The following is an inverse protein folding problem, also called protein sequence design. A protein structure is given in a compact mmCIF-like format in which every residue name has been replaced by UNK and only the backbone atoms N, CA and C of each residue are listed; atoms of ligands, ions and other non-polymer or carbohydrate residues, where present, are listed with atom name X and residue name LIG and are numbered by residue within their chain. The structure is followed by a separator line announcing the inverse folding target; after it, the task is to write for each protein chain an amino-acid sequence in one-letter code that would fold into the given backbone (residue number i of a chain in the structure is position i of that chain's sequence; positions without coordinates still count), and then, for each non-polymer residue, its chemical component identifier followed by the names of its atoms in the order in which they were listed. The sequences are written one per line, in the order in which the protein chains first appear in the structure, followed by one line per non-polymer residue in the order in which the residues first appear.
data_IF_397271711009
#
_entry.id   IF_397271711009
#
_cell.length_a   1.000
_cell.length_b   1.000
_cell.length_c   1.000
_cell.angle_alpha   90.00
_cell.angle_beta   90.00
_cell.angle_gamma   90.00
#
_symmetry.space_group_name_H-M   'P 1'
#
loop_
_entity.id
_entity.type
_entity.pdbx_description
1 polymer ?
#
# COMPACT_ATOMS: atom_id res chain seq x y z
N UNK A 1 -10.62 37.40 -7.75
CA UNK A 1 -9.57 36.22 -7.35
C UNK A 1 -9.96 35.64 -5.99
N UNK A 2 -10.11 34.20 -6.50
CA UNK A 2 -10.08 33.66 -5.19
C UNK A 2 -8.58 32.83 -4.88
N UNK A 3 -7.97 33.01 -3.46
CA UNK A 3 -6.29 32.26 -3.69
C UNK A 3 -7.08 31.44 -2.43
N UNK A 4 -6.95 29.94 -2.94
CA UNK A 4 -7.03 28.72 -2.87
C UNK A 4 -5.81 28.33 -2.03
N UNK A 5 -5.46 28.44 -0.83
CA UNK A 5 -4.31 27.65 -0.14
C UNK A 5 -4.65 26.18 -0.16
N UNK A 6 -4.33 25.76 -1.48
CA UNK A 6 -4.10 23.94 -1.12
C UNK A 6 -2.95 23.63 -0.15
N UNK A 7 -3.74 23.51 0.98
CA UNK A 7 -2.81 23.01 2.16
C UNK A 7 -3.38 21.75 1.22
N UNK A 8 -2.09 21.20 1.09
CA UNK A 8 -2.55 19.48 1.48
C UNK A 8 -3.45 19.12 2.35
N UNK A 9 -4.11 18.99 2.27
CA UNK A 9 -5.16 17.79 3.67
C UNK A 9 -5.19 16.54 2.48
N UNK A 10 -4.11 16.52 1.63
CA UNK A 10 -3.91 15.01 2.42
C UNK A 10 -4.57 14.61 3.86
N UNK A 11 -4.91 13.65 4.12
CA UNK A 11 -4.10 13.02 4.96
C UNK A 11 -2.96 12.56 4.64
N UNK A 12 -2.44 13.32 4.06
CA UNK A 12 -0.52 13.85 4.35
C UNK A 12 -0.83 14.77 5.66
N UNK A 13 -0.90 14.22 6.69
CA UNK A 13 -0.06 14.52 8.08
C UNK A 13 1.27 15.69 7.13
N UNK A 14 1.27 17.00 7.26
CA UNK A 14 2.40 17.78 6.58
C UNK A 14 3.70 17.03 7.24
N UNK A 15 4.43 17.22 6.44
CA UNK A 15 5.79 17.54 6.88
C UNK A 15 6.55 18.53 7.34
N UNK A 16 6.03 18.66 8.62
CA UNK A 16 6.72 20.12 9.36
C UNK A 16 8.45 19.50 8.85
N UNK A 17 9.22 20.20 8.19
CA UNK A 17 10.51 19.77 7.93
C UNK A 17 10.71 20.47 9.32
N UNK A 18 12.09 20.20 9.76
CA UNK A 18 12.53 20.05 11.31
C UNK A 18 13.25 21.32 10.60
N UNK A 19 13.28 22.30 11.81
CA UNK A 19 14.01 23.87 11.22
C UNK A 19 15.66 23.96 11.23
N UNK A 20 15.87 23.10 10.61
CA UNK A 20 17.69 23.89 10.09
C UNK A 20 18.27 23.34 8.64
N UNK A 21 16.91 22.90 7.81
CA UNK A 21 17.12 23.31 6.30
C UNK A 21 16.30 24.88 6.41
N UNK A 22 16.88 25.36 5.41
CA UNK A 22 16.33 26.73 5.18
C UNK A 22 15.07 26.44 4.54
N UNK A 23 13.95 26.84 5.01
CA UNK A 23 12.66 26.18 4.33
C UNK A 23 12.60 27.17 3.09
N UNK A 24 12.37 25.89 1.92
CA UNK A 24 12.51 26.20 0.61
C UNK A 24 11.72 27.26 0.57
N UNK A 25 12.22 28.59 -0.79
CA UNK A 25 11.01 29.70 -1.02
C UNK A 25 9.85 28.43 -1.57
N UNK A 26 8.59 28.84 -1.11
CA UNK A 26 6.94 28.29 -1.60
C UNK A 26 6.90 28.57 -2.96
N UNK A 27 6.77 27.59 -4.11
CA UNK A 27 6.55 28.02 -5.24
C UNK A 27 5.13 28.62 -5.47
N UNK A 28 4.43 29.15 -6.31
CA UNK A 28 3.54 29.64 -7.12
C UNK A 28 3.10 29.21 -8.37
N UNK A 29 1.92 28.65 -8.28
CA UNK A 29 1.65 27.89 -9.67
C UNK A 29 -0.06 28.72 -9.99
N UNK A 30 0.06 29.75 -10.96
CA UNK A 30 -0.91 30.22 -11.63
C UNK A 30 -1.79 29.33 -12.75
N UNK A 31 -3.00 28.72 -12.28
CA UNK A 31 -3.51 27.79 -13.36
C UNK A 31 -5.00 28.93 -13.71
N UNK A 32 -5.05 29.08 -15.32
CA UNK A 32 -6.15 29.71 -16.17
C UNK A 32 -6.73 28.73 -17.14
N UNK A 33 -7.56 28.53 -16.83
CA UNK A 33 -8.57 27.35 -17.31
C UNK A 33 -9.95 28.26 -18.20
N UNK A 34 -9.32 28.04 -19.54
CA UNK A 34 -11.02 28.87 -20.14
C UNK A 34 -11.43 27.79 -21.56
N UNK A 35 -10.74 26.37 -21.25
CA UNK A 35 -11.39 25.16 -21.61
C UNK A 35 -12.52 24.88 -21.80
N UNK A 36 -12.89 25.33 -20.66
CA UNK A 36 -14.24 24.48 -20.31
C UNK A 36 -14.26 22.84 -19.54
N UNK A 37 -13.02 22.74 -19.86
CA UNK A 37 -12.80 21.01 -19.39
C UNK A 37 -12.81 21.66 -17.65
N UNK A 38 -12.99 20.05 -17.15
CA UNK A 38 -12.67 19.75 -15.59
C UNK A 38 -10.93 19.18 -16.00
N UNK A 39 -10.05 20.19 -14.85
CA UNK A 39 -9.05 20.86 -14.73
C UNK A 39 -8.68 19.55 -13.41
N UNK A 40 -7.24 18.88 -13.26
CA UNK A 40 -6.86 18.46 -11.75
C UNK A 40 -5.22 19.08 -11.94
N UNK A 41 -4.92 19.44 -10.98
CA UNK A 41 -3.33 19.80 -10.50
C UNK A 41 -3.20 19.11 -9.42
N UNK A 42 -1.90 18.23 -8.99
CA UNK A 42 -1.54 17.45 -7.80
C UNK A 42 0.01 16.85 -8.40
N UNK A 43 0.35 16.91 -6.96
CA UNK A 43 1.91 16.06 -6.54
C UNK A 43 1.66 14.53 -8.08
N UNK A 44 2.86 14.13 -8.51
CA UNK A 44 2.67 12.79 -9.47
C UNK A 44 2.76 11.72 -8.33
N UNK A 45 3.27 11.93 -7.20
CA UNK A 45 3.18 11.26 -5.89
C UNK A 45 2.10 10.76 -5.02
N UNK A 46 1.01 12.00 -5.29
CA UNK A 46 -0.66 11.80 -5.07
C UNK A 46 -1.49 10.50 -5.75
N UNK A 47 -2.36 9.57 -4.65
CA UNK A 47 -2.92 8.71 -4.87
C UNK A 47 -4.38 9.48 -5.51
N UNK A 48 -4.99 10.43 -5.43
CA UNK A 48 -5.98 11.22 -5.08
C UNK A 48 -6.19 12.15 -5.92
N UNK A 49 -7.13 12.44 -7.14
CA UNK A 49 -7.19 13.35 -7.55
C UNK A 49 -7.89 14.57 -7.18
N UNK A 50 -7.28 15.75 -7.22
CA UNK A 50 -7.87 17.25 -6.87
C UNK A 50 -8.25 18.32 -7.68
N UNK A 51 -9.82 18.22 -7.92
CA UNK A 51 -10.03 19.00 -9.10
C UNK A 51 -10.33 20.54 -8.50
N UNK A 52 -9.58 21.03 -9.62
CA UNK A 52 -9.77 22.75 -9.55
C UNK A 52 -11.18 23.58 -10.23
N UNK A 53 -11.91 23.99 -9.24
CA UNK A 53 -13.13 23.90 -9.51
C UNK A 53 -13.26 25.47 -10.07
N UNK A 54 -11.85 26.65 -9.97
CA UNK A 54 -12.17 27.88 -10.49
C UNK A 54 -11.71 28.03 -11.65
N UNK A 55 -11.76 28.96 -12.72
CA UNK A 55 -11.07 29.62 -13.88
C UNK A 55 -9.58 30.08 -13.80
N UNK A 56 -9.72 30.84 -12.85
CA UNK A 56 -7.98 31.46 -12.05
C UNK A 56 -8.03 31.18 -11.05
N UNK A 57 -6.89 30.33 -10.57
CA UNK A 57 -6.85 29.35 -9.04
C UNK A 57 -5.14 29.66 -9.30
N UNK A 58 -4.63 30.14 -8.22
CA UNK A 58 -2.98 30.39 -7.59
C UNK A 58 -3.01 28.95 -6.56
N UNK A 59 -1.99 28.06 -6.85
CA UNK A 59 -1.75 26.77 -5.82
C UNK A 59 -0.28 27.27 -5.56
N UNK A 60 -0.67 27.52 -3.92
CA UNK A 60 1.06 27.70 -3.42
C UNK A 60 1.56 25.94 -2.89
N UNK A 61 2.83 25.96 -3.46
CA UNK A 61 3.48 24.57 -3.72
C UNK A 61 4.67 24.68 -2.29
N UNK A 62 4.47 24.00 -0.81
CA UNK A 62 5.76 24.03 -0.20
C UNK A 62 7.23 22.86 -0.41
N UNK A 63 6.61 21.86 -0.45
CA UNK A 63 7.85 20.67 -1.40
C UNK A 63 7.90 21.23 -2.66
N UNK A 64 8.78 21.65 -2.83
CA UNK A 64 9.81 21.79 -4.26
C UNK A 64 11.37 21.48 -3.59
N UNK A 65 11.93 21.15 -4.71
CA UNK A 65 11.22 20.80 -6.21
C UNK A 65 10.82 18.98 -6.51
N UNK A 66 10.00 19.14 -6.97
CA UNK A 66 8.82 17.79 -7.42
C UNK A 66 8.38 18.14 -8.96
N UNK A 67 7.80 17.19 -9.58
CA UNK A 67 7.12 16.72 -10.68
C UNK A 67 5.61 16.89 -9.81
N UNK A 68 4.40 17.62 -10.69
CA UNK A 68 3.33 18.06 -10.68
C UNK A 68 2.46 17.41 -12.10
N UNK A 69 1.23 16.50 -11.60
CA UNK A 69 0.30 16.64 -13.09
C UNK A 69 -0.37 17.33 -13.18
N UNK A 70 -0.81 18.07 -14.06
CA UNK A 70 -1.35 19.16 -14.84
C UNK A 70 -2.45 17.82 -15.81
N UNK A 71 -3.69 17.77 -15.82
CA UNK A 71 -4.38 17.17 -16.29
C UNK A 71 -6.07 18.20 -16.76
N UNK A 72 -6.20 18.12 -18.06
CA UNK A 72 -7.07 18.93 -18.73
C UNK A 72 -7.66 17.88 -20.15
N UNK A 73 -9.15 17.45 -20.41
CA UNK A 73 -9.71 17.11 -21.79
C UNK A 73 -8.83 15.61 -22.26
N UNK A 74 -9.83 14.81 -21.95
CA UNK A 74 -9.18 13.52 -22.77
C UNK A 74 -8.40 12.93 -21.59
N UNK A 75 -8.27 13.39 -20.60
CA UNK A 75 -7.61 12.19 -19.73
C UNK A 75 -5.92 11.90 -19.98
N UNK A 76 -5.63 13.07 -20.68
CA UNK A 76 -3.97 13.34 -20.66
C UNK A 76 -3.24 14.02 -19.86
N UNK A 77 -1.95 13.76 -19.18
CA UNK A 77 -1.53 14.27 -18.47
C UNK A 77 -0.32 14.81 -18.86
N UNK A 78 0.15 16.25 -18.34
CA UNK A 78 1.25 17.29 -18.94
C UNK A 78 1.98 17.08 -17.54
N UNK A 79 3.12 16.56 -17.01
CA UNK A 79 4.21 16.98 -16.46
C UNK A 79 4.65 18.27 -16.42
N UNK A 80 4.58 18.59 -14.90
CA UNK A 80 5.19 19.96 -14.73
C UNK A 80 5.85 20.21 -13.76
N UNK A 81 7.40 20.52 -13.88
CA UNK A 81 8.40 20.29 -13.15
C UNK A 81 8.61 21.99 -12.33
N UNK A 82 8.53 21.68 -11.29
CA UNK A 82 8.64 23.13 -10.34
C UNK A 82 9.61 23.33 -9.01
N UNK A 83 10.76 24.14 -9.25
CA UNK A 83 11.86 24.42 -8.08
C UNK A 83 11.43 25.32 -7.11
N UNK A 84 11.72 25.07 -5.92
CA UNK A 84 11.50 26.18 -4.69
C UNK A 84 11.90 27.89 -5.22
N UNK A 85 10.21 28.96 -5.34
CA UNK A 85 10.46 30.11 -5.24
C UNK A 85 9.78 30.78 -6.82
N UNK A 86 9.48 29.24 -7.81
CA UNK A 86 8.84 29.16 -8.58
C UNK A 86 7.80 30.49 -8.97
N UNK A 87 7.87 30.99 -10.02
CA UNK A 87 6.63 31.51 -10.36
C UNK A 87 5.70 31.15 -11.84
N UNK A 88 4.88 29.93 -12.10
CA UNK A 88 4.93 29.47 -12.93
C UNK A 88 3.22 29.48 -13.69
N UNK A 89 2.84 30.06 -14.82
CA UNK A 89 1.42 29.85 -15.14
C UNK A 89 1.47 28.63 -16.09
N UNK A 90 0.14 28.14 -16.07
CA UNK A 90 -0.08 26.93 -16.57
C UNK A 90 -1.67 27.32 -17.23
N UNK A 91 -1.95 27.64 -18.48
CA UNK A 91 -3.14 28.04 -19.16
C UNK A 91 -3.57 26.88 -20.40
N UNK A 92 -4.63 26.46 -19.84
CA UNK A 92 -5.31 25.60 -20.37
C UNK A 92 -7.05 26.17 -21.42
N UNK A 93 -6.44 26.17 -22.63
CA UNK A 93 -7.30 26.58 -23.72
C UNK A 93 -8.01 25.41 -24.59
N UNK A 94 -8.73 25.55 -25.46
CA UNK A 94 -9.72 25.06 -26.62
C UNK A 94 -7.93 24.75 -27.39
N UNK A 95 -6.80 25.21 -27.62
CA UNK A 95 -5.81 24.30 -28.04
C UNK A 95 -5.04 23.76 -27.83
N UNK A 96 -5.02 23.74 -26.41
CA UNK A 96 -4.47 23.39 -25.42
C UNK A 96 -3.64 23.34 -24.20
N UNK A 97 -2.68 22.56 -23.62
CA UNK A 97 -1.95 23.57 -22.63
C UNK A 97 -0.85 23.68 -22.51
N UNK A 98 -0.41 25.09 -22.00
CA UNK A 98 1.17 26.11 -22.25
C UNK A 98 1.25 26.16 -20.74
N UNK A 99 2.55 26.32 -20.08
CA UNK A 99 3.58 26.42 -19.29
C UNK A 99 4.38 26.90 -19.45
N UNK A 100 4.46 28.35 -18.64
CA UNK A 100 5.20 29.82 -18.64
C UNK A 100 5.73 30.14 -17.37
N UNK A 101 7.09 31.02 -17.54
CA UNK A 101 7.23 31.71 -16.18
C UNK A 101 8.33 30.66 -16.33
N UNK A 102 8.58 30.32 -14.50
CA UNK A 102 10.07 29.92 -13.99
C UNK A 102 9.67 28.22 -14.98
N UNK A 103 10.83 27.50 -15.07
CA UNK A 103 11.28 26.43 -15.59
C UNK A 103 10.57 25.99 -16.83
N UNK A 104 10.14 27.14 -17.93
CA UNK A 104 9.63 27.54 -19.08
C UNK A 104 10.24 26.48 -19.82
N UNK A 105 11.72 26.24 -20.00
CA UNK A 105 12.72 25.46 -20.98
C UNK A 105 12.72 23.97 -20.35
N UNK A 106 12.74 23.77 -19.49
CA UNK A 106 12.71 22.60 -18.70
C UNK A 106 10.98 21.98 -18.85
N UNK A 107 10.00 22.74 -18.65
CA UNK A 107 8.91 21.87 -18.66
C UNK A 107 8.47 21.99 -20.38
N UNK A 108 9.14 22.79 -21.57
CA UNK A 108 8.87 22.99 -22.78
C UNK A 108 9.66 21.37 -23.25
N UNK A 109 10.54 21.04 -22.58
CA UNK A 109 11.53 20.47 -23.20
C UNK A 109 10.77 18.88 -22.38
N UNK A 110 10.38 18.75 -21.16
CA UNK A 110 9.66 17.53 -21.00
C UNK A 110 8.07 17.27 -21.90
N UNK A 111 7.35 17.93 -22.31
CA UNK A 111 6.69 18.17 -23.26
C UNK A 111 6.48 17.73 -24.48
N UNK A 112 7.84 18.14 -25.19
CA UNK A 112 8.05 17.66 -26.50
C UNK A 112 8.94 16.40 -26.37
N UNK A 113 9.47 15.92 -25.11
CA UNK A 113 10.34 14.73 -25.34
C UNK A 113 9.32 13.97 -24.05
N UNK A 114 7.91 13.97 -24.14
CA UNK A 114 7.54 12.95 -23.01
C UNK A 114 7.82 11.81 -23.16
N UNK A 115 8.48 10.90 -21.53
CA UNK A 115 8.84 9.92 -21.76
C UNK A 115 7.43 8.80 -21.19
N UNK A 116 6.67 8.75 -22.36
CA UNK A 116 5.76 7.79 -22.45
C UNK A 116 5.86 6.82 -23.84
N UNK A 117 6.82 5.91 -23.48
CA UNK A 117 7.35 5.12 -24.47
C UNK A 117 5.89 4.26 -24.90
N UNK A 118 5.09 4.65 -26.11
CA UNK A 118 4.20 4.12 -26.64
C UNK A 118 4.94 2.97 -27.66
N UNK A 119 5.11 1.86 -26.36
CA UNK A 119 5.98 0.44 -27.33
C UNK A 119 4.72 0.00 -28.42
N UNK A 120 5.10 -0.12 -29.40
CA UNK A 120 4.73 -0.33 -30.65
C UNK A 120 4.09 -1.67 -30.08
N UNK A 121 2.66 -1.99 -30.72
CA UNK A 121 1.75 -3.08 -30.65
C UNK A 121 2.12 -4.39 -30.91
N UNK A 122 2.97 -4.42 -31.71
CA UNK A 122 3.86 -5.35 -32.37
C UNK A 122 4.99 -5.68 -31.31
N UNK A 123 5.25 -5.20 -30.12
CA UNK A 123 6.20 -5.64 -29.31
C UNK A 123 5.61 -5.99 -28.12
N UNK A 124 5.57 -7.66 -27.54
CA UNK A 124 4.60 -8.36 -26.66
C UNK A 124 5.63 -7.29 -25.30
N UNK A 125 4.40 -6.85 -24.52
CA UNK A 125 4.81 -6.14 -23.13
C UNK A 125 5.33 -7.22 -22.41
N UNK A 126 5.89 -6.61 -21.19
CA UNK A 126 6.92 -7.45 -20.87
C UNK A 126 8.08 -8.35 -21.12
N UNK A 127 8.21 -8.62 -22.60
CA UNK A 127 9.02 -9.22 -22.86
C UNK A 127 10.78 -8.69 -22.86
N UNK A 128 11.75 -9.48 -23.64
CA UNK A 128 12.95 -8.68 -23.77
C UNK A 128 12.97 -7.71 -24.54
N UNK A 129 12.38 -7.72 -25.42
CA UNK A 129 12.44 -6.75 -26.86
C UNK A 129 11.60 -5.21 -25.90
N UNK A 130 10.58 -5.92 -25.42
CA UNK A 130 9.66 -4.41 -24.53
C UNK A 130 11.15 -3.63 -23.89
N UNK A 131 11.90 -4.64 -22.57
CA UNK A 131 12.73 -3.86 -21.84
C UNK A 131 13.58 -2.84 -22.58
N UNK A 132 14.49 -3.72 -23.91
CA UNK A 132 15.11 -2.84 -24.92
C UNK A 132 14.79 -2.01 -25.51
N UNK A 133 13.46 -1.89 -25.68
CA UNK A 133 13.05 -0.64 -26.69
C UNK A 133 12.73 0.54 -25.34
N UNK A 134 12.58 0.03 -24.18
CA UNK A 134 12.16 1.02 -23.14
C UNK A 134 13.54 1.55 -22.80
N UNK A 135 14.29 0.82 -22.63
CA UNK A 135 15.96 1.49 -22.24
C UNK A 135 16.79 2.54 -22.93
N UNK A 136 16.57 2.03 -24.68
CA UNK A 136 16.86 2.84 -25.65
C UNK A 136 16.43 4.00 -26.10
N UNK A 137 14.91 4.02 -25.82
CA UNK A 137 13.76 5.13 -25.53
C UNK A 137 14.37 6.21 -24.27
N UNK A 138 15.18 5.75 -22.99
CA UNK A 138 15.70 6.07 -21.68
C UNK A 138 16.62 6.64 -22.19
N UNK A 139 17.55 6.00 -22.39
CA UNK A 139 19.19 6.52 -23.30
C UNK A 139 19.24 7.66 -24.15
N UNK A 140 18.36 7.39 -25.64
CA UNK A 140 17.48 8.66 -26.37
C UNK A 140 17.38 9.98 -25.70
N UNK A 141 16.40 9.62 -24.52
CA UNK A 141 15.95 11.00 -24.19
C UNK A 141 17.26 11.73 -22.94
N UNK A 142 17.58 10.72 -22.43
CA UNK A 142 18.71 11.02 -21.89
C UNK A 142 20.35 11.74 -22.37
N UNK A 143 20.54 11.23 -23.67
CA UNK A 143 21.23 11.75 -24.21
C UNK A 143 20.88 13.82 -24.90
N UNK A 144 19.15 13.61 -25.31
CA UNK A 144 18.81 14.72 -25.99
C UNK A 144 19.24 15.91 -24.37
N UNK A 145 18.51 15.27 -23.47
CA UNK A 145 18.52 16.24 -21.53
C UNK A 145 20.06 16.87 -21.63
N UNK A 146 21.45 16.25 -21.59
CA UNK A 146 22.59 16.36 -21.88
C UNK A 146 22.90 17.42 -22.76
N UNK A 147 22.42 17.16 -23.97
CA UNK A 147 22.54 18.17 -25.34
C UNK A 147 21.91 19.66 -25.22
N UNK A 148 20.73 19.49 -24.37
CA UNK A 148 20.23 20.66 -24.28
C UNK A 148 20.73 21.58 -23.26
N UNK A 149 22.17 21.30 -22.45
CA UNK A 149 22.85 22.14 -21.76
C UNK A 149 21.72 22.67 -20.38
N UNK A 150 20.78 21.74 -19.99
CA UNK A 150 20.07 22.28 -18.60
C UNK A 150 20.92 22.24 -17.72
N UNK A 151 20.88 22.97 -16.71
CA UNK A 151 21.27 22.89 -14.83
C UNK A 151 21.49 21.14 -14.63
N UNK A 152 22.64 21.11 -14.05
CA UNK A 152 22.97 19.72 -13.60
C UNK A 152 22.38 19.37 -13.18
N UNK A 153 21.17 20.09 -12.04
CA UNK A 153 20.27 19.43 -11.08
C UNK A 153 19.20 19.01 -11.63
N UNK A 154 18.75 19.48 -12.50
CA UNK A 154 17.22 19.47 -13.60
C UNK A 154 17.69 17.97 -14.42
N UNK A 155 19.01 17.90 -14.67
CA UNK A 155 19.50 16.85 -15.70
C UNK A 155 19.06 15.31 -15.15
N UNK A 156 20.02 15.78 -13.80
CA UNK A 156 20.10 14.51 -12.91
C UNK A 156 18.81 13.91 -11.99
N UNK A 157 17.87 14.74 -12.14
CA UNK A 157 16.36 14.77 -11.80
C UNK A 157 15.67 13.97 -12.53
N UNK A 158 15.42 14.67 -14.02
CA UNK A 158 14.96 14.26 -15.14
C UNK A 158 15.22 12.34 -15.33
N UNK A 159 16.29 12.67 -15.55
CA UNK A 159 17.08 11.02 -15.63
C UNK A 159 16.65 10.63 -14.77
N UNK A 160 16.48 10.77 -13.89
CA UNK A 160 15.90 9.45 -12.54
C UNK A 160 14.71 9.72 -12.45
N UNK A 161 13.77 10.68 -12.94
CA UNK A 161 12.79 10.53 -13.22
C UNK A 161 11.98 9.43 -14.26
N UNK A 162 12.54 9.37 -15.67
CA UNK A 162 12.77 8.74 -16.88
C UNK A 162 12.88 7.31 -16.13
N UNK A 163 13.64 7.20 -15.51
CA UNK A 163 13.80 5.19 -14.80
C UNK A 163 12.71 5.53 -13.88
N UNK A 164 12.70 5.85 -12.76
CA UNK A 164 11.19 5.44 -11.96
C UNK A 164 10.22 5.61 -12.75
N UNK A 165 9.01 6.58 -13.96
CA UNK A 165 8.37 5.72 -14.49
C UNK A 165 8.67 4.24 -15.46
N UNK A 166 9.55 4.17 -15.79
CA UNK A 166 9.99 2.77 -16.50
C UNK A 166 10.12 1.61 -15.50
N UNK A 167 10.59 1.76 -14.16
CA UNK A 167 10.39 1.14 -12.97
C UNK A 167 9.28 0.33 -12.36
N UNK A 168 8.30 1.68 -12.17
CA UNK A 168 6.69 1.60 -12.14
C UNK A 168 5.56 1.06 -12.86
N UNK A 169 6.38 1.01 -14.30
CA UNK A 169 5.86 0.21 -15.10
C UNK A 169 5.98 -1.37 -15.48
N UNK A 170 7.55 -1.69 -14.63
CA UNK A 170 7.81 -3.24 -14.82
C UNK A 170 7.19 -3.60 -13.15
N UNK A 171 7.18 -3.06 -12.28
CA UNK A 171 6.64 -2.98 -11.03
C UNK A 171 5.01 -3.34 -10.97
N UNK A 172 4.45 -2.29 -11.24
CA UNK A 172 3.08 -2.26 -10.96
C UNK A 172 1.93 -2.54 -12.08
N UNK A 173 2.76 -2.37 -13.25
CA UNK A 173 1.97 -3.10 -14.67
C UNK A 173 1.60 -4.29 -14.89
N UNK A 174 2.71 -5.07 -14.23
CA UNK A 174 2.64 -6.53 -14.09
C UNK A 174 1.33 -6.69 -12.92
N UNK A 175 1.82 -5.91 -11.92
CA UNK A 175 0.74 -6.61 -10.82
C UNK A 175 -0.38 -6.29 -11.20
N UNK A 176 -1.08 -4.93 -11.91
CA UNK A 176 -2.14 -4.65 -12.69
C UNK A 176 -2.90 -5.51 -13.69
N UNK A 177 -1.86 -5.96 -14.67
CA UNK A 177 -1.91 -6.90 -15.72
C UNK A 177 -2.22 -8.32 -14.98
N UNK A 178 -2.22 -8.72 -13.49
CA UNK A 178 -2.41 -10.01 -13.21
C UNK A 178 -3.95 -9.84 -12.37
N UNK A 179 -4.48 -8.83 -11.98
CA UNK A 179 -5.34 -8.46 -11.44
C UNK A 179 -6.49 -8.18 -12.39
N UNK A 180 -6.42 -7.56 -13.31
CA UNK A 180 -7.51 -7.43 -14.73
C UNK A 180 -7.56 -8.14 -15.73
N UNK A 181 -6.64 -9.59 -15.60
CA UNK A 181 -6.98 -10.62 -16.19
C UNK A 181 -7.78 -11.63 -15.92
N UNK A 182 -8.97 -11.98 -16.54
CA UNK A 182 -10.44 -12.25 -16.09
C UNK A 182 -10.01 -13.83 -16.18
N UNK A 183 -9.08 -14.46 -16.94
CA UNK A 183 -8.55 -16.07 -17.18
C UNK A 183 -7.91 -16.19 -15.93
N UNK A 184 -7.06 -15.38 -14.93
CA UNK A 184 -6.69 -16.27 -13.83
C UNK A 184 -4.67 -16.66 -14.22
N UNK A 185 -4.68 -16.41 -15.84
CA UNK A 185 -3.43 -16.31 -16.20
C UNK A 185 -2.09 -15.58 -16.31
N UNK A 186 -1.28 -16.41 -15.70
CA UNK A 186 0.02 -15.68 -15.26
C UNK A 186 0.54 -14.83 -16.49
N UNK A 187 1.23 -13.43 -16.29
CA UNK A 187 1.67 -12.34 -16.71
C UNK A 187 2.95 -13.14 -17.34
N UNK A 188 3.08 -13.37 -18.03
CA UNK A 188 4.39 -13.73 -19.26
C UNK A 188 5.42 -12.38 -18.98
N UNK A 189 6.74 -13.00 -18.27
CA UNK A 189 7.83 -12.10 -18.95
C UNK A 189 8.82 -12.56 -19.21
N UNK A 190 9.57 -11.79 -19.80
CA UNK A 190 11.29 -12.72 -20.06
C UNK A 190 11.60 -13.27 -18.99
N UNK A 191 12.90 -14.05 -19.34
CA UNK A 191 13.66 -14.79 -17.87
C UNK A 191 14.46 -13.84 -17.45
N UNK A 192 14.87 -13.19 -17.71
CA UNK A 192 15.76 -11.85 -17.30
C UNK A 192 15.23 -10.55 -17.04
N UNK A 193 13.64 -10.62 -16.66
CA UNK A 193 13.06 -9.35 -16.44
C UNK A 193 13.44 -8.80 -14.99
N UNK A 194 13.71 -9.43 -14.11
CA UNK A 194 14.20 -9.12 -12.86
C UNK A 194 15.73 -9.40 -12.59
N UNK A 195 16.85 -9.66 -13.59
CA UNK A 195 17.98 -9.71 -13.19
C UNK A 195 18.71 -8.37 -12.81
N UNK A 196 18.31 -7.03 -13.24
CA UNK A 196 19.12 -5.84 -12.80
C UNK A 196 18.45 -5.68 -11.50
N UNK A 197 17.86 -6.20 -10.63
CA UNK A 197 17.38 -6.36 -9.18
C UNK A 197 19.11 -6.96 -8.14
N UNK A 198 19.71 -7.34 -9.00
CA UNK A 198 20.99 -7.45 -7.97
C UNK A 198 21.66 -6.66 -7.98
N UNK A 199 21.51 -5.06 -9.07
CA UNK A 199 22.61 -3.91 -9.10
C UNK A 199 21.57 -3.04 -8.51
N UNK A 200 20.18 -3.13 -8.48
CA UNK A 200 19.45 -1.57 -7.75
C UNK A 200 19.92 -1.41 -6.71
N UNK A 201 19.81 -0.10 -6.44
CA UNK A 201 20.12 0.32 -5.19
C UNK A 201 19.12 1.78 -5.07
N UNK A 202 19.03 2.40 -3.84
CA UNK A 202 18.13 3.25 -3.38
C UNK A 202 19.03 4.21 -2.67
N UNK A 203 20.34 5.27 -3.42
CA UNK A 203 20.79 6.12 -3.06
C UNK A 203 20.78 7.25 -3.03
N UNK A 204 19.89 7.39 -3.46
CA UNK A 204 19.29 8.90 -4.32
C UNK A 204 17.93 9.40 -3.39
N UNK A 205 18.24 10.51 -2.45
CA UNK A 205 17.19 11.34 -1.81
C UNK A 205 15.78 11.44 -2.93
N UNK A 206 16.40 12.12 -3.66
CA UNK A 206 15.46 12.82 -5.19
C UNK A 206 14.47 11.64 -5.31
N UNK A 207 14.63 10.26 -5.36
CA UNK A 207 14.06 9.20 -5.24
C UNK A 207 12.45 9.46 -4.41
N UNK A 208 12.19 10.20 -3.46
CA UNK A 208 11.12 11.20 -2.26
C UNK A 208 10.32 12.01 -3.21
N UNK A 209 11.12 12.46 -4.28
CA UNK A 209 10.34 13.67 -4.94
C UNK A 209 9.41 12.42 -6.65
N UNK A 210 9.80 11.17 -6.93
CA UNK A 210 9.45 10.34 -8.13
C UNK A 210 8.00 10.36 -7.88
N UNK A 211 7.21 10.05 -8.94
CA UNK A 211 6.13 9.51 -9.21
C UNK A 211 5.91 8.59 -8.78
N UNK A 212 5.12 7.99 -7.57
CA UNK A 212 4.77 6.24 -7.29
C UNK A 212 5.95 6.07 -6.30
N UNK A 213 7.20 6.27 -5.84
CA UNK A 213 8.20 6.42 -5.45
C UNK A 213 8.27 4.84 -4.19
N UNK A 214 7.51 5.28 -3.45
CA UNK A 214 6.76 4.23 -2.65
C UNK A 214 6.61 2.93 -3.18
N UNK A 215 5.32 3.20 -4.19
CA UNK A 215 5.50 1.58 -5.24
C UNK A 215 6.59 1.28 -5.85
N UNK A 216 7.02 1.89 -6.29
CA UNK A 216 8.08 1.32 -7.17
C UNK A 216 9.44 0.90 -6.25
N UNK A 217 10.01 1.52 -4.72
CA UNK A 217 10.46 0.59 -3.96
C UNK A 217 9.92 -0.26 -3.67
N UNK A 218 9.00 -0.54 -2.91
CA UNK A 218 8.36 -1.69 -2.31
C UNK A 218 8.02 -2.54 -3.39
N UNK A 219 7.73 -2.33 -4.53
CA UNK A 219 7.82 -3.29 -5.70
C UNK A 219 8.95 -4.13 -5.78
N UNK A 220 10.13 -3.07 -5.69
CA UNK A 220 11.31 -3.92 -6.16
C UNK A 220 11.77 -4.79 -4.88
N UNK A 221 11.77 -4.43 -3.56
CA UNK A 221 12.13 -4.75 -2.22
C UNK A 221 11.02 -6.27 -2.51
N UNK A 222 9.66 -6.64 -2.69
CA UNK A 222 8.88 -7.22 -3.01
C UNK A 222 9.62 -8.37 -4.35
N UNK A 223 9.81 -8.03 -5.11
CA UNK A 223 10.47 -8.71 -6.36
C UNK A 223 11.82 -9.11 -5.61
N UNK A 224 12.73 -8.09 -4.89
CA UNK A 224 14.22 -8.73 -4.28
C UNK A 224 13.61 -10.04 -3.41
N UNK A 225 12.53 -10.05 -2.58
CA UNK A 225 12.36 -10.92 -1.93
C UNK A 225 11.29 -12.57 -2.76
N UNK A 226 11.23 -12.40 -3.47
CA UNK A 226 10.40 -13.25 -4.13
C UNK A 226 11.52 -14.20 -5.12
N UNK A 227 12.52 -13.51 -5.05
CA UNK A 227 14.05 -14.08 -6.09
C UNK A 227 14.92 -14.87 -5.27
N UNK A 228 14.72 -14.69 -3.68
CA UNK A 228 15.55 -14.89 -3.08
C UNK A 228 17.12 -14.13 -2.58
N UNK A 229 16.46 -12.98 -3.49
CA UNK A 229 17.91 -11.71 -2.53
C UNK A 229 17.30 -11.23 -1.61
N UNK A 230 16.58 -11.06 -0.50
CA UNK A 230 15.71 -10.79 0.62
C UNK A 230 15.57 -11.76 1.35
N UNK A 231 15.57 -12.12 2.82
CA UNK A 231 14.85 -13.08 3.30
C UNK A 231 13.51 -12.94 3.57
N UNK A 232 12.82 -14.42 3.55
CA UNK A 232 11.36 -14.24 3.56
C UNK A 232 11.06 -14.65 5.37
N UNK A 233 10.62 -13.69 5.86
CA UNK A 233 10.11 -13.67 7.22
C UNK A 233 8.98 -12.66 7.46
N UNK A 234 7.70 -13.23 8.10
CA UNK A 234 6.65 -12.11 7.57
C UNK A 234 6.63 -11.26 8.84
N UNK A 235 7.19 -11.96 9.89
CA UNK A 235 6.96 -11.08 11.14
C UNK A 235 7.81 -9.67 11.45
N UNK A 236 9.21 -10.04 10.82
CA UNK A 236 10.13 -9.21 10.31
C UNK A 236 10.60 -8.27 9.01
N UNK A 237 8.77 -8.16 8.08
CA UNK A 237 9.34 -7.81 6.34
C UNK A 237 9.69 -6.35 6.41
N UNK A 238 9.28 -5.52 7.50
CA UNK A 238 9.67 -3.98 7.49
C UNK A 238 10.65 -3.89 7.70
N UNK A 239 12.04 -4.87 8.55
CA UNK A 239 13.00 -4.38 8.80
C UNK A 239 13.99 -4.77 7.87
N UNK A 240 13.20 -6.21 7.23
CA UNK A 240 14.11 -6.67 6.12
C UNK A 240 13.83 -5.89 4.91
N UNK A 241 13.24 -5.47 4.51
CA UNK A 241 12.82 -4.29 3.49
C UNK A 241 13.76 -3.39 3.16
N UNK A 242 14.04 -2.38 4.52
CA UNK A 242 14.44 -1.37 5.09
C UNK A 242 16.17 -1.61 4.98
N UNK A 243 16.31 -2.60 5.27
CA UNK A 243 17.96 -2.89 4.91
C UNK A 243 18.18 -3.36 3.86
N UNK A 244 17.33 -3.55 2.51
CA UNK A 244 17.06 -3.25 1.14
C UNK A 244 17.13 -1.84 0.57
N UNK A 245 17.08 -1.08 1.59
CA UNK A 245 17.28 0.46 1.52
C UNK A 245 18.89 1.26 1.53
N UNK A 246 19.27 1.64 1.12
CA UNK A 246 21.04 2.51 1.20
C UNK A 246 20.67 3.48 1.74
N UNK A 247 19.78 4.57 1.24
CA UNK A 247 20.04 5.82 1.86
C UNK A 247 19.00 6.22 3.12
N UNK A 248 19.59 7.06 3.97
CA UNK A 248 18.94 7.03 5.14
C UNK A 248 17.36 7.30 5.22
N UNK A 249 17.51 8.92 4.31
CA UNK A 249 15.84 9.66 4.12
C UNK A 249 14.95 8.54 3.41
N UNK A 250 15.21 7.81 2.15
CA UNK A 250 14.50 6.82 1.64
C UNK A 250 14.35 6.13 2.72
N UNK A 251 14.63 5.27 3.30
CA UNK A 251 14.54 4.18 4.41
C UNK A 251 13.85 4.47 5.63
N UNK A 252 13.93 5.90 5.92
CA UNK A 252 13.19 6.90 6.74
C UNK A 252 12.15 6.63 6.63
N UNK A 253 11.99 7.44 5.25
CA UNK A 253 10.33 7.88 4.84
C UNK A 253 9.80 6.38 4.41
N UNK A 254 10.24 5.50 3.85
CA UNK A 254 9.73 4.52 3.73
C UNK A 254 8.88 3.63 4.89
N UNK A 255 9.66 3.46 5.58
CA UNK A 255 9.53 2.73 7.29
C UNK A 255 7.91 3.56 7.48
N UNK A 256 7.91 4.99 7.36
CA UNK A 256 6.82 5.91 8.05
C UNK A 256 5.70 5.48 6.87
N UNK A 257 5.79 5.06 5.61
CA UNK A 257 4.76 5.19 4.85
C UNK A 257 4.11 3.75 4.63
N UNK A 258 4.88 3.11 4.75
CA UNK A 258 4.62 1.43 5.41
C UNK A 258 4.00 1.36 6.69
N UNK A 259 4.30 2.06 7.42
CA UNK A 259 3.62 2.19 8.95
C UNK A 259 1.94 2.74 8.59
N UNK A 260 2.28 4.03 7.62
CA UNK A 260 0.68 4.27 7.50
C UNK A 260 0.06 3.46 7.16
N UNK A 261 0.44 2.92 6.16
CA UNK A 261 -0.41 1.68 4.82
C UNK A 261 -0.96 0.68 5.51
N UNK A 262 -0.17 0.32 7.47
CA UNK A 262 -0.39 -0.78 7.89
C UNK A 262 -1.57 -0.52 8.78
N UNK A 263 -1.60 0.57 9.27
CA UNK A 263 -3.24 1.33 10.01
C UNK A 263 -4.24 1.30 9.08
N UNK A 264 -4.04 1.80 7.78
CA UNK A 264 -5.05 2.15 6.24
C UNK A 264 -5.52 1.14 6.09
N UNK A 265 -4.59 -0.09 6.20
CA UNK A 265 -5.44 -1.74 6.09
C UNK A 265 -5.84 -2.21 7.49
N UNK A 266 -6.09 -1.45 8.38
CA UNK A 266 -6.28 -2.36 9.77
C UNK A 266 -5.65 -3.38 10.52
N UNK A 267 -3.95 -3.57 9.79
CA UNK A 267 -3.85 -4.25 10.15
C UNK A 267 -2.70 -4.55 11.59
N UNK A 268 -3.43 -4.00 12.48
CA UNK A 268 -3.19 -3.63 13.84
C UNK A 268 -2.08 -4.45 15.12
N UNK A 269 -2.26 -5.37 14.22
CA UNK A 269 -1.35 -6.34 15.30
C UNK A 269 -0.01 -6.63 14.42
N UNK A 270 0.30 -6.00 13.04
CA UNK A 270 1.12 -6.03 12.38
C UNK A 270 2.40 -4.52 12.83
N UNK A 271 1.42 -3.60 12.83
CA UNK A 271 2.09 -2.22 13.46
C UNK A 271 2.43 -2.30 14.75
N UNK A 272 2.03 -3.74 16.11
CA UNK A 272 1.95 -3.60 16.90
C UNK A 272 3.51 -3.57 17.30
N UNK A 273 3.49 -5.04 16.45
CA UNK A 273 4.91 -6.06 16.90
C UNK A 273 5.83 -5.82 15.75
N UNK A 274 5.92 -4.73 14.91
CA UNK A 274 7.05 -3.99 13.69
C UNK A 274 7.45 -2.84 14.46
N UNK A 275 6.43 -2.00 15.12
CA UNK A 275 6.93 -1.02 15.61
C UNK A 275 8.52 -0.68 16.64
N UNK A 276 8.68 -1.15 17.12
CA UNK A 276 9.79 -1.11 17.99
C UNK A 276 10.97 -1.43 16.97
N UNK A 277 11.09 -2.32 16.31
CA UNK A 277 12.02 -2.85 15.62
C UNK A 277 12.19 -1.35 14.29
N UNK A 278 11.41 -0.89 13.94
CA UNK A 278 11.15 0.17 12.86
C UNK A 278 11.57 1.20 13.39
N UNK A 279 11.49 1.52 14.65
CA UNK A 279 11.69 3.14 15.15
C UNK A 279 13.21 2.69 15.34
N UNK A 280 13.86 1.75 15.67
CA UNK A 280 15.28 2.27 15.96
C UNK A 280 16.19 2.35 14.25
N UNK A 281 15.32 1.93 13.21
CA UNK A 281 15.57 2.62 11.72
C UNK A 281 15.32 3.43 11.03
N UNK A 282 14.87 4.34 12.05
CA UNK A 282 13.87 5.62 11.27
C UNK A 282 14.82 6.46 12.08
N UNK A 283 15.80 7.43 11.04
CA UNK A 283 17.22 8.17 11.68
C UNK A 283 16.80 9.88 11.04
N UNK A 284 15.65 10.14 10.61
CA UNK A 284 15.67 11.29 10.21
C UNK A 284 14.56 12.49 10.83
N UNK A 285 14.78 13.52 11.16
CA UNK A 285 14.17 14.11 12.33
C UNK A 285 12.41 13.97 11.51
N UNK A 286 12.59 14.28 10.25
CA UNK A 286 11.21 14.62 9.69
C UNK A 286 10.48 12.87 10.04
N UNK A 287 10.77 12.06 9.56
CA UNK A 287 10.45 10.53 9.84
C UNK A 287 10.04 10.57 11.55
N UNK A 288 10.61 11.02 12.25
CA UNK A 288 10.83 10.77 13.66
C UNK A 288 9.51 11.46 14.12
N UNK A 289 9.15 12.80 13.82
CA UNK A 289 8.23 13.57 14.16
C UNK A 289 6.86 12.91 13.49
N UNK A 290 6.54 12.61 12.57
CA UNK A 290 5.56 11.44 12.16
C UNK A 290 5.16 10.68 13.18
N UNK A 291 5.55 10.12 13.98
CA UNK A 291 5.53 8.16 14.64
C UNK A 291 4.44 9.15 16.00
N UNK A 292 4.28 10.12 16.81
CA UNK A 292 3.38 10.09 17.69
C UNK A 292 1.79 10.28 17.02
N UNK A 293 1.59 10.68 15.59
CA UNK A 293 0.70 10.93 15.36
C UNK A 293 0.16 9.72 14.90
N UNK A 294 1.09 8.27 14.00
CA UNK A 294 0.64 7.27 13.92
C UNK A 294 0.31 6.22 15.18
N UNK A 295 1.11 6.39 16.49
CA UNK A 295 0.85 6.23 17.55
C UNK A 295 -0.62 6.15 18.26
N UNK A 296 -0.79 7.56 18.20
CA UNK A 296 -2.09 8.31 18.46
C UNK A 296 -3.15 7.40 17.73
N UNK A 297 -3.01 7.50 16.45
CA UNK A 297 -3.74 6.74 15.23
C UNK A 297 -4.36 5.12 15.69
N UNK A 298 -3.07 4.45 15.77
CA UNK A 298 -3.19 3.45 16.65
C UNK A 298 -3.74 3.07 17.34
N UNK A 299 -3.51 3.57 18.90
CA UNK A 299 -4.21 3.49 19.94
C UNK A 299 -5.80 3.88 20.09
N UNK A 300 -5.94 4.63 18.94
CA UNK A 300 -7.23 4.91 18.56
C UNK A 300 -8.13 3.54 17.77
N UNK A 301 -7.95 3.36 16.57
CA UNK A 301 -8.12 1.90 16.05
C UNK A 301 -7.99 1.32 16.82
N UNK A 302 -7.41 0.58 17.89
CA UNK A 302 -7.58 -0.54 18.70
C UNK A 302 -8.31 -0.15 19.89
N UNK A 303 -8.57 0.99 19.94
CA UNK A 303 -9.76 1.43 21.40
C UNK A 303 -11.20 0.93 20.48
N UNK A 304 -11.22 1.63 19.49
CA UNK A 304 -12.81 1.85 18.45
C UNK A 304 -12.86 -0.22 17.94
N UNK A 305 -11.87 -0.79 17.99
CA UNK A 305 -12.02 -2.32 17.41
C UNK A 305 -12.17 -3.16 19.05
N UNK A 306 -11.55 -2.63 19.72
CA UNK A 306 -12.07 -3.36 21.15
C UNK A 306 -13.42 -2.91 21.90
N UNK A 307 -13.39 -1.77 21.94
CA UNK A 307 -14.83 -1.25 22.79
C UNK A 307 -16.28 -1.46 22.03
N UNK A 308 -15.89 -1.10 20.53
CA UNK A 308 -17.60 -1.30 20.00
C UNK A 308 -18.50 -2.91 19.87
N UNK A 309 -17.77 -3.39 20.65
CA UNK A 309 -18.49 -5.22 20.62
C UNK A 309 -18.05 -5.88 22.01
N UNK A 310 -17.18 -5.07 22.96
CA UNK A 310 -16.95 -6.01 23.87
C UNK A 310 -18.09 -6.49 25.43
N UNK A 311 -18.13 -7.55 25.17
CA UNK A 311 -19.28 -7.92 26.20
C UNK A 311 -20.64 -7.90 25.57
N UNK A 312 -20.63 -7.50 24.34
CA UNK A 312 -21.40 -7.53 23.60
C UNK A 312 -21.90 -9.09 22.63
N UNK A 313 -23.28 -10.00 22.70
CA UNK A 313 -23.59 -11.06 21.78
C UNK A 313 -22.81 -11.13 20.73
N UNK A 314 -21.84 -11.82 20.24
CA UNK A 314 -21.70 -12.27 19.04
C UNK A 314 -22.90 -12.42 18.10
N UNK A 315 -23.37 -11.69 17.13
CA UNK A 315 -24.31 -12.09 16.00
C UNK A 315 -24.24 -13.45 15.70
N UNK A 316 -25.17 -14.09 15.71
CA UNK A 316 -25.43 -15.42 15.25
C UNK A 316 -25.16 -15.62 13.57
N UNK A 317 -24.34 -16.54 13.25
CA UNK A 317 -24.21 -16.63 11.62
C UNK A 317 -24.28 -18.39 11.38
N UNK A 318 -24.59 -18.59 9.90
CA UNK A 318 -23.86 -19.85 9.66
C UNK A 318 -22.71 -20.10 8.75
N UNK A 319 -22.35 -21.06 8.80
CA UNK A 319 -20.55 -21.69 7.97
C UNK A 319 -21.32 -22.89 7.56
N UNK A 320 -20.37 -23.21 6.59
CA UNK A 320 -20.82 -24.41 6.41
C UNK A 320 -18.85 -25.06 6.35
N UNK A 321 -18.52 -26.59 6.27
CA UNK A 321 -17.38 -27.25 6.18
C UNK A 321 -16.87 -27.11 4.73
N UNK A 322 -16.05 -28.02 4.03
CA UNK A 322 -16.12 -28.41 2.88
C UNK A 322 -17.05 -29.59 2.26
N UNK A 323 -17.34 -30.02 2.89
CA UNK A 323 -18.35 -31.19 3.09
C UNK A 323 -19.77 -31.01 3.00
N UNK A 324 -20.39 -29.41 3.39
CA UNK A 324 -21.28 -28.45 3.19
C UNK A 324 -21.95 -28.85 4.41
N UNK A 325 -21.43 -29.29 5.73
CA UNK A 325 -21.76 -29.40 6.92
C UNK A 325 -22.11 -27.95 7.17
N UNK A 326 -23.46 -27.80 7.73
CA UNK A 326 -23.99 -26.83 8.33
C UNK A 326 -23.34 -26.21 9.94
N UNK A 327 -22.67 -25.36 10.37
CA UNK A 327 -22.29 -24.95 11.53
C UNK A 327 -23.23 -23.86 11.87
N UNK A 328 -23.67 -23.85 12.75
CA UNK A 328 -24.00 -22.34 13.72
C UNK A 328 -23.22 -22.07 14.90
N UNK A 329 -23.29 -20.45 14.75
CA UNK A 329 -22.17 -20.14 16.30
C UNK A 329 -22.49 -20.81 17.35
N UNK A 330 -24.04 -20.66 17.94
CA UNK A 330 -24.71 -21.44 18.89
C UNK A 330 -24.60 -23.62 19.24
N UNK A 331 -24.30 -23.95 18.25
CA UNK A 331 -23.48 -24.69 18.57
C UNK A 331 -22.25 -25.32 19.33
N UNK A 332 -21.23 -24.28 19.38
CA UNK A 332 -20.14 -23.78 20.37
C UNK A 332 -20.26 -23.20 22.04
N UNK A 333 -21.99 -23.01 22.11
CA UNK A 333 -21.65 -22.66 24.10
C UNK A 333 -21.35 -23.45 24.37
N UNK A 334 -21.29 -22.93 25.33
CA UNK A 334 -20.56 -23.56 26.90
C UNK A 334 -19.05 -23.75 26.77
N UNK A 335 -18.36 -23.34 25.47
CA UNK A 335 -16.68 -23.10 25.52
C UNK A 335 -16.29 -21.94 25.11
N UNK A 336 -15.51 -21.17 25.56
CA UNK A 336 -14.74 -20.30 24.65
C UNK A 336 -14.25 -20.57 23.22
N UNK A 337 -15.00 -19.79 22.87
CA UNK A 337 -14.34 -20.01 21.34
C UNK A 337 -13.29 -18.76 20.36
N UNK A 338 -12.74 -19.09 19.94
CA UNK A 338 -11.06 -18.41 18.80
C UNK A 338 -11.88 -18.49 17.59
N UNK A 339 -11.94 -17.56 17.03
CA UNK A 339 -12.76 -17.11 15.75
C UNK A 339 -11.18 -16.46 14.75
N UNK A 340 -11.18 -16.93 13.75
CA UNK A 340 -9.92 -17.02 12.68
C UNK A 340 -10.81 -16.71 11.86
N UNK A 341 -10.39 -15.54 11.18
CA UNK A 341 -11.76 -14.15 9.88
C UNK A 341 -10.49 -14.65 9.04
N UNK A 342 -10.08 -15.17 7.63
CA UNK A 342 -9.20 -15.08 6.63
C UNK A 342 -9.74 -15.53 5.11
N UNK A 343 -8.92 -15.31 4.15
CA UNK A 343 -8.95 -16.01 3.24
C UNK A 343 -8.27 -16.33 2.38
N UNK A 344 -7.60 -17.09 1.45
CA UNK A 344 -6.85 -17.79 0.47
C UNK A 344 -6.10 -16.98 -0.13
N UNK A 345 -6.26 -16.21 -0.39
CA UNK A 345 -5.08 -14.57 -0.47
C UNK A 345 -4.39 -13.92 -0.02
N UNK A 346 -4.89 -14.53 1.37
CA UNK A 346 -4.24 -13.49 2.39
C UNK A 346 -2.93 -14.16 2.91
N UNK A 347 -2.25 -13.78 2.53
CA UNK A 347 -1.12 -14.49 3.03
C UNK A 347 -0.04 -14.17 4.64
N UNK A 348 -0.26 -13.37 5.57
CA UNK A 348 -0.17 -12.95 6.75
C UNK A 348 -1.26 -14.14 7.45
N UNK A 349 -2.52 -14.49 7.18
CA UNK A 349 -3.46 -15.37 7.84
C UNK A 349 -2.67 -16.99 7.59
N UNK A 350 -2.54 -17.19 6.64
CA UNK A 350 -1.51 -18.14 6.02
C UNK A 350 -0.37 -18.59 6.62
N UNK A 351 0.55 -17.58 7.16
CA UNK A 351 1.54 -17.71 8.03
C UNK A 351 0.90 -18.17 9.49
N UNK A 352 0.01 -17.76 9.96
CA UNK A 352 -0.52 -17.86 11.06
C UNK A 352 -1.07 -18.87 11.46
N UNK A 353 -1.07 -19.91 10.01
CA UNK A 353 -2.18 -20.96 10.24
C UNK A 353 -1.45 -22.26 11.36
N UNK A 354 0.08 -22.34 10.66
CA UNK A 354 0.66 -23.21 12.02
C UNK A 354 0.54 -23.43 13.46
N UNK A 355 0.46 -22.04 13.81
CA UNK A 355 -0.18 -21.73 14.91
C UNK A 355 -1.03 -21.92 15.56
N UNK A 356 -1.86 -21.62 14.79
CA UNK A 356 -3.21 -21.56 15.36
C UNK A 356 -3.70 -23.35 15.22
N UNK A 357 -2.97 -24.17 14.80
CA UNK A 357 -3.30 -25.56 14.90
C UNK A 357 -2.80 -26.20 15.72
N UNK A 358 -1.49 -25.06 16.28
CA UNK A 358 -0.47 -25.92 17.58
C UNK A 358 -1.68 -25.38 19.03
N UNK A 359 -1.74 -23.92 18.76
CA UNK A 359 -2.47 -23.44 19.61
C UNK A 359 -4.02 -24.27 20.22
N UNK A 360 -4.30 -24.86 19.23
CA UNK A 360 -5.78 -25.77 19.04
C UNK A 360 -5.85 -26.62 19.78
N UNK A 361 -4.21 -27.85 19.40
CA UNK A 361 -3.81 -28.61 20.02
C UNK A 361 -3.41 -28.67 21.40
N UNK A 362 -2.61 -27.48 21.89
CA UNK A 362 -2.34 -27.48 23.31
C UNK A 362 -3.60 -27.09 24.09
N UNK A 363 -4.64 -26.26 23.67
CA UNK A 363 -6.21 -26.50 24.49
C UNK A 363 -7.34 -27.28 24.01
N UNK A 364 -6.61 -28.16 23.57
CA UNK A 364 -7.88 -29.41 23.45
C UNK A 364 -8.52 -30.23 24.21
N UNK A 365 -9.84 -30.22 24.45
CA UNK A 365 -10.42 -30.88 25.27
C UNK A 365 -10.67 -29.85 26.61
N UNK A 366 -9.93 -28.67 26.64
CA UNK A 366 -9.52 -27.46 28.10
C UNK A 366 -10.87 -26.76 27.95
N UNK A 367 -12.10 -26.85 26.98
CA UNK A 367 -13.42 -26.12 26.68
C UNK A 367 -13.45 -24.98 26.00
N UNK A 368 -11.83 -25.08 25.07
CA UNK A 368 -12.20 -23.85 23.73
C UNK A 368 -12.31 -24.62 22.63
N UNK A 369 -12.63 -23.94 21.97
CA UNK A 369 -13.13 -24.46 20.57
C UNK A 369 -12.19 -23.38 19.50
N UNK A 370 -11.84 -23.53 18.40
CA UNK A 370 -10.80 -23.01 17.89
C UNK A 370 -11.46 -23.43 16.09
N UNK A 371 -12.25 -22.02 15.34
CA UNK A 371 -12.93 -22.10 14.07
C UNK A 371 -11.65 -21.01 13.40
N UNK A 372 -11.92 -21.68 11.77
CA UNK A 372 -11.02 -20.92 10.87
C UNK A 372 -12.35 -20.67 9.76
N UNK A 373 -12.57 -19.32 9.78
CA UNK A 373 -13.88 -19.03 9.22
C UNK A 373 -12.97 -18.47 8.04
N UNK A 374 -12.88 -19.09 6.67
CA UNK A 374 -13.06 -18.29 5.13
C UNK A 374 -14.09 -17.43 5.08
N UNK A 375 -13.42 -16.08 4.52
CA UNK A 375 -13.97 -15.00 4.05
C UNK A 375 -14.45 -15.09 2.30
N UNK A 376 -13.70 -16.51 1.60
CA UNK A 376 -13.82 -16.66 -0.30
C UNK A 376 -15.17 -16.70 -0.47
N UNK A 377 -15.30 -15.91 -1.49
CA UNK A 377 -16.72 -15.57 -1.76
C UNK A 377 -16.45 -15.56 -3.87
N UNK A 378 -17.76 -16.37 -3.97
CA UNK A 378 -17.73 -16.42 -5.66
C UNK A 378 -17.27 -17.98 -5.93
N UNK A 379 -17.58 -18.46 -7.05
CA UNK A 379 -17.37 -19.99 -8.08
C UNK A 379 -15.63 -20.18 -7.24
N UNK A 380 -15.11 -19.31 -7.64
CA UNK A 380 -13.29 -19.46 -8.51
C UNK A 380 -12.21 -19.25 -6.69
N UNK A 381 -12.70 -18.25 -5.71
CA UNK A 381 -12.39 -18.25 -4.36
C UNK A 381 -12.77 -19.71 -3.33
N UNK A 382 -14.14 -19.83 -3.67
CA UNK A 382 -14.16 -20.96 -3.04
C UNK A 382 -13.78 -22.37 -3.57
N UNK A 383 -13.82 -22.35 -4.84
CA UNK A 383 -13.37 -23.69 -4.96
C UNK A 383 -11.40 -23.64 -4.41
N UNK A 384 -10.97 -22.31 -4.76
CA UNK A 384 -10.08 -22.61 -4.28
C UNK A 384 -9.64 -23.03 -2.52
N UNK A 385 -10.60 -22.31 -1.65
CA UNK A 385 -10.96 -22.58 -0.20
C UNK A 385 -10.73 -23.97 -0.01
N UNK A 386 -11.73 -24.73 -0.66
CA UNK A 386 -12.03 -26.42 -1.06
C UNK A 386 -10.83 -27.07 -1.08
N UNK A 387 -9.88 -26.94 -2.24
CA UNK A 387 -9.01 -27.68 -2.65
C UNK A 387 -8.40 -27.16 -1.61
N UNK A 388 -7.23 -25.91 -1.16
CA UNK A 388 -6.27 -26.13 -0.19
C UNK A 388 -7.06 -27.24 1.10
N UNK A 389 -8.21 -26.56 1.95
CA UNK A 389 -8.19 -27.85 3.02
C UNK A 389 -8.25 -29.25 2.74
N UNK A 390 -8.73 -29.26 1.56
CA UNK A 390 -8.79 -31.02 1.36
C UNK A 390 -6.86 -31.06 1.59
N UNK A 391 -5.93 -30.24 0.61
CA UNK A 391 -4.96 -30.45 0.41
C UNK A 391 -4.01 -30.46 1.66
N UNK A 392 -4.19 -29.59 2.19
CA UNK A 392 -3.94 -29.15 3.91
C UNK A 392 -4.95 -28.80 4.73
N UNK A 393 -5.27 -30.19 5.37
CA UNK A 393 -6.46 -29.57 6.50
C UNK A 393 -6.09 -28.95 7.87
N UNK A 394 -6.40 -28.36 8.31
CA UNK A 394 -6.02 -28.09 9.86
C UNK A 394 -6.07 -28.57 10.42
N UNK A 395 -5.39 -29.15 11.69
CA UNK A 395 -5.16 -30.10 12.33
C UNK A 395 -6.83 -30.45 13.15
N UNK A 396 -6.96 -31.82 13.73
CA UNK A 396 -8.60 -32.60 14.15
C UNK A 396 -9.09 -31.10 15.39
N UNK A 397 -8.40 -30.86 16.17
CA UNK A 397 -8.60 -29.83 17.24
C UNK A 397 -9.55 -28.00 16.79
N UNK A 398 -9.26 -27.86 15.25
CA UNK A 398 -9.75 -26.72 14.23
C UNK A 398 -10.72 -27.06 13.18
N UNK A 399 -12.32 -26.33 13.37
CA UNK A 399 -12.91 -26.05 12.49
C UNK A 399 -12.73 -25.60 11.43
N UNK A 400 -12.78 -26.04 10.17
CA UNK A 400 -12.19 -25.55 8.98
C UNK A 400 -13.81 -24.88 8.06
N UNK A 401 -14.36 -23.49 8.09
CA UNK A 401 -15.46 -23.07 7.59
C UNK A 401 -15.05 -21.98 6.90
N UNK A 402 -16.43 -22.11 6.04
CA UNK A 402 -16.49 -20.72 4.87
C UNK A 402 -17.68 -20.39 5.32
N UNK A 403 -17.60 -18.68 5.32
CA UNK A 403 -18.95 -18.14 5.51
C UNK A 403 -19.29 -17.41 4.21
N UNK A 404 -20.36 -17.95 2.99
CA UNK A 404 -21.22 -17.68 2.18
C UNK A 404 -20.69 -16.48 1.31
N UNK A 405 -21.26 -15.34 1.65
CA UNK A 405 -21.56 -13.88 1.80
C UNK A 405 -19.91 -13.22 2.06
N UNK A 406 -19.03 -13.92 2.80
CA UNK A 406 -17.38 -13.32 2.83
C UNK A 406 -17.64 -11.79 3.35
N UNK A 407 -16.56 -10.94 2.88
CA UNK A 407 -17.30 -9.56 3.33
C UNK A 407 -17.98 -9.06 3.43
N UNK A 408 -18.82 -9.53 2.75
CA UNK A 408 -20.17 -8.61 1.83
C UNK A 408 -21.65 -8.80 3.39
N UNK A 409 -21.26 -10.20 4.49
CA UNK A 409 -22.06 -10.65 4.87
C UNK A 409 -22.50 -9.83 5.96
N UNK A 410 -23.97 -9.94 6.74
CA UNK A 410 -24.00 -8.67 7.56
C UNK A 410 -23.30 -9.38 8.81
N UNK A 411 -23.23 -10.18 9.12
CA UNK A 411 -22.05 -10.10 10.34
C UNK A 411 -20.99 -9.80 10.55
N UNK A 412 -20.16 -9.51 9.07
CA UNK A 412 -18.45 -8.38 9.06
C UNK A 412 -19.04 -7.40 9.27
N UNK A 413 -20.18 -6.73 8.80
CA UNK A 413 -20.82 -5.63 8.73
C UNK A 413 -21.36 -5.13 10.21
N UNK A 414 -21.89 -5.91 11.21
CA UNK A 414 -22.20 -5.87 12.54
C UNK A 414 -21.06 -5.48 13.16
N UNK A 415 -19.98 -6.67 13.27
CA UNK A 415 -18.63 -6.42 13.51
C UNK A 415 -17.53 -5.36 13.28
N UNK A 416 -17.58 -4.58 12.20
CA UNK A 416 -17.06 -3.54 11.51
C UNK A 416 -15.63 -4.07 10.77
N UNK A 417 -15.62 -5.79 10.28
CA UNK A 417 -14.55 -6.13 9.94
C UNK A 417 -14.57 -6.09 8.73
N UNK A 418 -13.64 -4.92 7.81
CA UNK A 418 -13.13 -4.66 6.68
C UNK A 418 -11.83 -5.15 6.53
N UNK A 419 -11.40 -5.93 6.82
CA UNK A 419 -9.75 -6.50 6.55
C UNK A 419 -9.60 -7.80 7.41
N UNK A 420 -8.69 -8.87 7.12
CA UNK A 420 -7.85 -9.71 7.75
C UNK A 420 -7.09 -9.98 7.55
N UNK A 421 -5.86 -10.53 8.29
CA UNK A 421 -6.12 -11.36 9.58
C UNK A 421 -6.62 -10.69 10.73
N UNK A 422 -7.79 -11.57 11.22
CA UNK A 422 -8.50 -10.89 12.19
C UNK A 422 -8.97 -12.41 13.22
N UNK A 423 -8.45 -11.89 14.52
CA UNK A 423 -8.84 -12.99 15.26
C UNK A 423 -9.89 -12.40 16.73
N UNK A 424 -10.58 -13.11 16.78
CA UNK A 424 -11.44 -12.85 17.99
C UNK A 424 -12.17 -13.92 18.93
N UNK A 425 -12.13 -13.23 20.53
CA UNK A 425 -12.16 -14.28 21.14
C UNK A 425 -13.45 -14.32 22.37
N UNK A 426 -14.73 -14.80 22.14
CA UNK A 426 -16.02 -15.65 22.95
C UNK A 426 -15.92 -16.04 23.93
N UNK A 427 -16.86 -15.41 25.03
CA UNK A 427 -16.73 -16.27 26.14
C UNK A 427 -17.88 -17.68 25.78
N UNK A 428 -18.12 -18.60 27.31
CA UNK A 428 -19.08 -19.35 27.14
C UNK A 428 -20.65 -19.05 26.55
N UNK A 429 -20.96 -18.13 27.24
CA UNK A 429 -22.35 -17.60 26.75
C UNK A 429 -22.32 -16.64 25.16
N UNK A 430 -21.02 -16.90 24.30
CA UNK A 430 -20.99 -16.28 23.16
C UNK A 430 -20.67 -15.19 22.78
N UNK A 431 -20.29 -14.17 24.67
CA UNK A 431 -20.03 -13.01 24.18
C UNK A 431 -18.98 -12.62 24.14
N UNK A 432 -18.41 -11.33 23.25
CA UNK A 432 -17.46 -10.95 23.11
C UNK A 432 -16.33 -10.44 24.00
N UNK A 433 -15.27 -11.53 24.38
CA UNK A 433 -14.17 -11.21 25.10
C UNK A 433 -13.47 -10.10 24.36
N UNK A 434 -12.62 -10.21 23.27
CA UNK A 434 -12.03 -9.44 22.65
C UNK A 434 -12.05 -9.81 21.36
N UNK A 435 -12.80 -8.71 20.74
CA UNK A 435 -12.95 -8.50 19.23
C UNK A 435 -11.65 -8.35 18.09
N UNK A 436 -10.26 -8.48 19.28
CA UNK A 436 -9.38 -7.93 18.04
C UNK A 436 -8.26 -8.93 19.52
N UNK A 437 -8.03 -10.01 19.18
CA UNK A 437 -7.46 -10.97 20.12
C UNK A 437 -5.74 -11.30 19.20
N UNK A 438 -5.02 -11.00 20.33
CA UNK A 438 -3.67 -11.48 19.62
C UNK A 438 -3.43 -12.67 18.47
N UNK A 439 -2.51 -12.69 17.44
CA UNK A 439 -2.75 -13.41 16.77
C UNK A 439 -1.98 -14.97 17.46
N UNK A 440 -2.27 -15.83 16.72
CA UNK A 440 -1.52 -17.14 17.33
C UNK A 440 -0.36 -17.34 17.52
N UNK A 441 0.67 -16.78 16.96
CA UNK A 441 1.78 -16.89 16.60
C UNK A 441 2.35 -15.65 17.92
N UNK A 442 1.80 -14.88 18.73
CA UNK A 442 1.83 -14.43 20.45
C UNK A 442 1.84 -14.89 21.05
N UNK A 443 2.65 -15.16 21.87
CA UNK A 443 2.55 -16.04 23.28
C UNK A 443 1.29 -15.02 24.03
N UNK A 444 1.00 -14.26 24.11
CA UNK A 444 -0.55 -13.48 25.10
C UNK A 444 -1.14 -13.78 24.87
N UNK A 445 -1.77 -14.86 23.64
CA UNK A 445 -2.82 -15.51 23.24
C UNK A 445 -3.02 -16.26 23.89
N UNK A 446 -1.98 -17.33 24.45
CA UNK A 446 -1.82 -18.18 25.59
C UNK A 446 -2.41 -18.18 26.52
N UNK A 447 -1.02 -17.33 26.99
CA UNK A 447 -1.59 -16.59 28.25
C UNK A 447 -2.82 -15.82 28.86
N UNK A 448 -3.84 -15.30 27.99
CA UNK A 448 -4.85 -14.76 27.91
C UNK A 448 -6.20 -15.70 28.25
N UNK A 449 -6.02 -17.16 27.23
CA UNK A 449 -6.63 -18.52 27.27
C UNK A 449 -6.52 -19.01 28.75
N UNK A 450 -5.47 -19.23 29.34
CA UNK A 450 -5.37 -19.84 30.81
C UNK A 450 -5.47 -19.19 31.28
N UNK A 451 -5.53 -17.79 31.43
CA UNK A 451 -6.26 -16.71 32.20
C UNK A 451 -7.61 -16.79 32.34
N UNK A 452 -8.42 -17.23 31.67
CA UNK A 452 -9.33 -17.17 31.23
C UNK A 452 -10.61 -18.63 31.77
N UNK A 453 -9.75 -19.77 31.11
CA UNK A 453 -9.70 -21.29 32.28
C UNK A 453 -9.49 -21.65 33.48
N UNK A 454 -8.74 -20.78 34.16
CA UNK A 454 -8.04 -20.62 35.78
C UNK A 454 -9.01 -20.01 36.55
N UNK A 455 -10.15 -19.25 35.49
CA UNK A 455 -11.13 -17.99 36.62
C UNK A 455 -12.72 -19.02 36.76
N UNK A 456 -12.58 -20.27 36.16
CA UNK A 456 -13.52 -21.11 36.37
C UNK A 456 -12.98 -22.57 36.89
#
# INVERSE_FOLDING_TARGET
MKRLTIKTSLLSLGMLIGASALAATPASVKISNTSGDKIYFQPESALDFTEIHANDTVVKIEDVPAYYRFMARDGGFVPVYVTPGAEITISSTKDGVTVTGTNEKENRFIRENPYIARTPRTIKNYSQEWIDYNLRAIDSLDNKLEAAGFDPEFIATHKLYNRFVFLNQRFNGVNMARIFRPDGRKVEVSENFYDFLDTLKFTDDRILRMPKWFTVVNGALEAKESRGLLPVDNERYMTIYANGIDNDKVRSAYLVELLKLTLKRNYLNDFENQLPAVKALITTPDALAELPALEKQYARQVEEATNVSKGTQMPEFKCYTVDKEEHNLSDFRGNYVIVDFWFTGCAPCRAEMPYFDKVAEDFDGRGVKFISLSVDTGDELYAEWEKMMREKPHSPGVLSVNLPDGFKSPLLKQLNIHSVPRIMLLDREGKIVESYAKRPSDPKLRQQLETLLSKN
#
